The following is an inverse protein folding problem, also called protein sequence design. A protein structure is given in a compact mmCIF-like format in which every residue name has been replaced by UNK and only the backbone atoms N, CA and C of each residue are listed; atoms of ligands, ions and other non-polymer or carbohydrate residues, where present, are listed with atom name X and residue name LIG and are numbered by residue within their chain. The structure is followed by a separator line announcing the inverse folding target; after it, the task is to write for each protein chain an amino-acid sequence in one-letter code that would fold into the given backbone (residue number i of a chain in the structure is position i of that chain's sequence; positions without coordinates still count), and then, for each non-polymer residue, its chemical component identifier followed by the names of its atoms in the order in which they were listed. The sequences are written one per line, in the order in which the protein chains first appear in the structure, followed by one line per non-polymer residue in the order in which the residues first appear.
data_IF_064695143824
#
_entry.id   IF_064695143824
#
_cell.length_a   1.000
_cell.length_b   1.000
_cell.length_c   1.000
_cell.angle_alpha   90.00
_cell.angle_beta   90.00
_cell.angle_gamma   90.00
#
_symmetry.space_group_name_H-M   'P 1'
#
loop_
_entity.id
_entity.type
_entity.pdbx_description
1 polymer ?
#
# COMPACT_ATOMS: atom_id res chain seq x y z
N UNK A 1 12.09 8.28 2.00
CA UNK A 1 10.97 6.91 1.69
C UNK A 1 11.38 7.33 -0.05
N UNK A 2 11.61 6.22 -0.57
CA UNK A 2 11.98 6.59 -2.13
C UNK A 2 11.44 5.63 -2.93
N UNK A 3 11.45 5.36 -4.04
CA UNK A 3 10.80 5.12 -5.41
C UNK A 3 11.14 3.68 -5.33
N UNK A 4 12.30 2.74 -4.92
CA UNK A 4 13.05 2.01 -5.02
C UNK A 4 12.13 0.92 -3.80
N UNK A 5 12.26 1.81 -2.57
CA UNK A 5 11.56 1.07 -1.30
C UNK A 5 9.91 0.89 -1.55
N UNK A 6 9.34 2.11 -2.39
CA UNK A 6 7.95 1.72 -2.58
C UNK A 6 7.76 0.88 -3.76
N UNK A 7 8.11 0.57 -4.72
CA UNK A 7 8.36 -0.57 -5.77
C UNK A 7 8.55 -2.13 -4.88
N UNK A 8 9.69 -1.82 -4.18
CA UNK A 8 10.09 -3.15 -3.54
C UNK A 8 8.73 -3.50 -3.26
N UNK A 9 8.11 -2.82 -2.04
CA UNK A 9 6.92 -3.05 -1.41
C UNK A 9 5.83 -3.37 -2.14
N UNK A 10 5.89 -2.90 -3.54
CA UNK A 10 4.62 -3.03 -4.07
C UNK A 10 4.99 -4.04 -5.01
N UNK A 11 6.37 -5.18 -4.95
CA UNK A 11 6.61 -6.13 -5.59
C UNK A 11 5.93 -8.07 -5.00
N UNK A 12 5.28 -7.61 -3.92
CA UNK A 12 4.81 -8.86 -3.58
C UNK A 12 3.37 -9.14 -3.46
N UNK A 13 2.48 -10.14 -4.21
CA UNK A 13 1.07 -9.98 -4.28
C UNK A 13 0.32 -10.34 -2.91
N UNK A 14 0.55 -10.46 -1.72
CA UNK A 14 -0.22 -10.54 -0.70
C UNK A 14 0.03 -8.97 -0.13
N UNK A 15 0.96 -8.61 -0.67
CA UNK A 15 1.33 -6.64 0.40
C UNK A 15 0.10 -5.95 -1.08
N UNK A 16 0.00 -6.29 -2.61
CA UNK A 16 -0.91 -5.93 -3.27
C UNK A 16 -2.07 -5.95 -3.13
N UNK A 17 -2.53 -7.06 -2.17
CA UNK A 17 -4.04 -7.92 -2.27
C UNK A 17 -4.27 -6.48 -0.75
N UNK A 18 -3.65 -6.82 0.39
CA UNK A 18 -3.40 -5.73 1.65
C UNK A 18 -4.34 -4.42 1.10
N UNK A 19 -3.90 -3.95 -0.33
CA UNK A 19 -3.81 -2.54 -0.55
C UNK A 19 -5.18 -2.39 -0.91
N UNK A 20 -5.42 -3.47 -2.19
CA UNK A 20 -6.44 -3.30 -2.25
C UNK A 20 -7.69 -3.67 -1.32
N UNK A 21 -8.02 -4.15 -0.45
CA UNK A 21 -8.57 -4.72 0.95
C UNK A 21 -8.69 -3.05 1.75
N UNK A 22 -7.44 -2.63 1.81
CA UNK A 22 -7.79 -1.05 2.38
C UNK A 22 -8.30 0.19 1.42
N UNK A 23 -8.18 -0.34 0.55
CA UNK A 23 -9.19 0.52 -1.05
C UNK A 23 -10.49 0.94 -0.82
N UNK A 24 -11.33 -0.24 0.51
CA UNK A 24 -12.55 0.11 0.44
C UNK A 24 -12.93 0.41 1.80
N UNK A 25 -11.65 0.91 2.66
CA UNK A 25 -12.32 1.39 3.80
C UNK A 25 -10.99 0.58 5.18
N UNK A 26 -10.74 1.26 6.07
CA UNK A 26 -9.45 1.08 6.80
C UNK A 26 -10.85 -0.55 7.82
N UNK A 27 -9.09 -0.77 8.08
CA UNK A 27 -9.28 -2.28 8.67
C UNK A 27 -8.48 -2.64 9.64
N UNK A 28 -9.10 -3.13 10.55
CA UNK A 28 -8.08 -3.86 11.74
C UNK A 28 -6.91 -5.09 11.31
N UNK A 29 -5.78 -5.28 12.05
CA UNK A 29 -5.02 -6.01 12.01
C UNK A 29 -5.44 -7.62 11.58
N UNK A 30 -6.52 -7.75 12.52
CA UNK A 30 -7.20 -9.31 12.71
C UNK A 30 -8.23 -9.49 11.13
N UNK A 31 -8.72 -8.01 10.93
CA UNK A 31 -9.58 -8.08 10.03
C UNK A 31 -8.87 -8.05 8.22
N UNK A 32 -7.53 -8.07 8.36
CA UNK A 32 -6.65 -7.92 7.53
C UNK A 32 -6.04 -9.61 7.68
N UNK A 33 -5.98 -10.57 8.39
CA UNK A 33 -4.92 -11.46 8.92
C UNK A 33 -6.47 -12.71 8.45
N UNK A 34 -7.99 -12.49 8.19
CA UNK A 34 -8.82 -12.84 8.13
C UNK A 34 -9.04 -13.34 6.62
N UNK A 35 -8.39 -12.60 5.97
CA UNK A 35 -8.95 -12.64 4.50
C UNK A 35 -7.64 -13.08 3.73
N UNK A 36 -6.56 -13.99 4.72
CA UNK A 36 -5.30 -14.64 3.89
C UNK A 36 -5.07 -15.88 4.70
N UNK A 37 -4.48 -16.94 4.10
CA UNK A 37 -4.10 -18.28 4.28
C UNK A 37 -2.42 -18.49 4.87
N UNK A 38 -2.18 -17.19 5.39
CA UNK A 38 -1.01 -17.41 5.74
C UNK A 38 -1.20 -16.69 7.59
N UNK A 39 0.46 -16.74 8.17
CA UNK A 39 0.14 -16.59 9.54
C UNK A 39 0.13 -15.15 9.71
N UNK A 40 -0.33 -14.69 10.75
CA UNK A 40 -0.40 -13.23 11.75
C UNK A 40 1.11 -12.61 11.72
N UNK A 41 1.60 -13.80 11.82
CA UNK A 41 3.34 -13.18 12.05
C UNK A 41 3.36 -12.67 10.36
N UNK A 42 3.38 -13.60 9.34
CA UNK A 42 3.71 -13.29 8.11
C UNK A 42 2.95 -11.89 7.19
N UNK A 43 1.73 -11.68 8.08
CA UNK A 43 0.69 -10.20 7.56
C UNK A 43 1.31 -9.45 8.19
N UNK A 44 1.76 -9.06 9.65
CA UNK A 44 2.28 -8.37 10.49
C UNK A 44 4.00 -7.57 9.51
N UNK A 45 4.33 -8.51 8.93
CA UNK A 45 5.99 -8.17 8.51
C UNK A 45 5.39 -7.82 6.97
N UNK A 46 4.07 -8.07 6.39
CA UNK A 46 3.57 -7.33 5.09
C UNK A 46 3.28 -5.93 5.32
N UNK A 47 2.80 -5.72 6.64
CA UNK A 47 2.29 -4.39 6.93
C UNK A 47 3.40 -3.56 7.41
N UNK A 48 4.40 -3.94 8.36
CA UNK A 48 5.65 -3.21 8.40
C UNK A 48 5.98 -2.57 6.87
N UNK A 49 6.26 -3.57 5.98
CA UNK A 49 7.10 -3.16 5.09
C UNK A 49 5.56 -2.03 4.06
N UNK A 50 4.69 -2.57 4.29
CA UNK A 50 4.21 -1.30 3.34
C UNK A 50 4.03 0.39 4.49
N UNK A 51 4.26 0.10 5.64
CA UNK A 51 4.31 1.10 6.41
C UNK A 51 5.62 1.59 6.24
N UNK A 52 6.60 1.26 6.01
CA UNK A 52 7.72 1.83 6.12
C UNK A 52 7.48 2.47 4.31
N UNK A 53 7.32 2.00 3.38
CA UNK A 53 7.04 2.26 2.70
C UNK A 53 6.16 3.84 2.22
N UNK A 54 5.52 4.33 3.22
CA UNK A 54 4.14 5.40 3.47
C UNK A 54 3.06 4.35 2.45
N UNK A 55 2.87 3.43 2.22
CA UNK A 55 1.91 3.31 1.39
C UNK A 55 0.24 2.91 2.02
N UNK A 56 0.96 2.50 3.39
CA UNK A 56 -0.04 2.66 4.76
C UNK A 56 0.21 3.38 5.65
N UNK A 57 -0.65 4.21 6.94
CA UNK A 57 -0.32 4.47 7.93
C UNK A 57 -1.63 3.92 8.74
N UNK A 58 -0.80 3.75 10.10
CA UNK A 58 -2.04 2.95 11.33
C UNK A 58 -2.41 4.14 12.50
N UNK A 59 -3.22 3.34 13.02
CA UNK A 59 -4.07 3.98 13.62
C UNK A 59 -4.79 3.74 14.79
N UNK A 60 -4.03 3.94 16.16
CA UNK A 60 -4.73 3.30 17.33
C UNK A 60 -6.08 3.89 17.94
N UNK A 61 -6.80 3.18 17.89
CA UNK A 61 -8.25 3.65 18.54
C UNK A 61 -8.43 2.55 19.47
N UNK A 62 -8.27 2.59 20.86
CA UNK A 62 -8.63 1.72 21.65
C UNK A 62 -7.22 0.93 21.96
N UNK A 63 -8.27 -0.54 21.91
CA UNK A 63 -7.06 -1.32 22.01
C UNK A 63 -7.17 -2.20 20.65
N UNK A 64 -7.43 -1.75 19.26
CA UNK A 64 -7.33 -1.64 17.65
C UNK A 64 -6.69 -1.09 17.26
N UNK A 65 -5.94 -1.08 16.42
CA UNK A 65 -4.98 -0.97 15.79
C UNK A 65 -5.52 -0.75 14.10
N UNK A 66 -5.87 0.40 13.26
CA UNK A 66 -6.67 -0.22 12.17
C UNK A 66 -5.30 0.89 11.18
N UNK A 67 -5.88 -0.29 9.80
CA UNK A 67 -4.50 0.30 8.76
C UNK A 67 -5.73 0.87 7.84
N UNK A 68 -4.67 1.79 6.96
CA UNK A 68 -5.93 2.58 5.77
C UNK A 68 -4.56 3.05 4.88
N UNK A 69 -5.49 3.34 3.76
CA UNK A 69 -4.82 3.65 2.58
C UNK A 69 -3.62 5.17 2.23
N UNK A 70 -2.64 5.45 1.89
CA UNK A 70 -2.46 6.65 1.75
C UNK A 70 -2.05 6.68 0.23
N UNK A 71 -3.01 7.88 -0.15
CA UNK A 71 -2.95 7.54 -1.53
C UNK A 71 -2.22 8.04 -1.78
N UNK A 72 -1.17 8.91 -1.38
CA UNK A 72 -0.46 10.22 -1.78
C UNK A 72 0.92 9.55 -2.66
N UNK A 73 1.81 8.40 -2.12
CA UNK A 73 2.35 7.81 -2.85
C UNK A 73 2.13 7.41 -3.82
N UNK A 74 1.12 6.54 -3.75
CA UNK A 74 0.43 5.97 -4.98
C UNK A 74 -0.02 7.61 -6.15
N UNK A 75 0.34 8.50 -6.01
CA UNK A 75 -0.12 9.23 -7.10
C UNK A 75 0.91 9.64 -7.34
N UNK A 76 2.57 9.33 -6.35
CA UNK A 76 2.77 9.92 -6.97
C UNK A 76 3.75 8.93 -8.27
N UNK A 77 3.58 7.75 -8.01
CA UNK A 77 4.09 6.91 -8.85
C UNK A 77 3.18 6.69 -9.87
N UNK A 78 1.79 7.60 -9.59
CA UNK A 78 1.06 7.31 -11.23
C UNK A 78 1.61 8.43 -12.04
N UNK A 79 2.07 9.25 -11.56
CA UNK A 79 2.69 10.41 -12.13
C UNK A 79 3.96 10.36 -12.60
N UNK A 80 4.90 9.20 -12.47
CA UNK A 80 6.11 9.00 -12.39
C UNK A 80 5.69 8.04 -14.27
N UNK A 81 4.48 6.99 -13.79
CA UNK A 81 4.25 6.61 -15.08
C UNK A 81 3.74 6.80 -16.09
N UNK A 82 2.79 7.89 -15.98
CA UNK A 82 2.31 8.54 -16.62
C UNK A 82 3.26 9.00 -17.52
N UNK A 83 4.57 10.23 -17.10
CA UNK A 83 5.62 10.46 -17.88
C UNK A 83 6.46 9.84 -18.73
N UNK A 84 6.37 7.94 -17.94
CA UNK A 84 6.92 7.33 -18.97
C UNK A 84 5.98 7.36 -19.93
N UNK A 85 5.05 7.15 -20.19
CA UNK A 85 4.08 6.99 -20.86
C UNK A 85 3.58 8.05 -22.07
N UNK A 86 4.19 9.38 -21.73
CA UNK A 86 4.40 10.65 -22.25
C UNK A 86 2.77 11.16 -21.84
N UNK A 87 1.92 10.45 -21.21
CA UNK A 87 0.41 11.09 -21.34
C UNK A 87 0.56 12.45 -20.78
N UNK A 88 1.66 12.88 -19.90
CA UNK A 88 1.77 14.34 -19.48
C UNK A 88 2.18 15.13 -20.15
N UNK A 89 2.76 14.62 -21.74
CA UNK A 89 2.96 15.74 -22.96
C UNK A 89 2.01 16.00 -23.93
N UNK A 90 1.86 16.03 -24.40
CA UNK A 90 0.82 16.10 -25.14
C UNK A 90 1.38 16.45 -26.69
N UNK A 91 1.83 16.25 -26.98
CA UNK A 91 1.79 16.41 -27.82
C UNK A 91 2.53 16.08 -28.78
N UNK A 92 2.51 14.96 -29.04
CA UNK A 92 2.45 15.04 -29.39
C UNK A 92 2.16 14.34 -30.29
N UNK A 93 2.02 14.52 -30.79
CA UNK A 93 1.82 13.95 -31.37
C UNK A 93 1.48 14.27 -31.68
#
# INVERSE_FOLDING_TARGET
MGLQQTMRALSDPIRREILSLLKEGRMTAGDIVDHFDVTGAAISRHLSILKEADLIRDHREGKYIFYELNASVLEEILLWVAELKGEGRYDET
#
